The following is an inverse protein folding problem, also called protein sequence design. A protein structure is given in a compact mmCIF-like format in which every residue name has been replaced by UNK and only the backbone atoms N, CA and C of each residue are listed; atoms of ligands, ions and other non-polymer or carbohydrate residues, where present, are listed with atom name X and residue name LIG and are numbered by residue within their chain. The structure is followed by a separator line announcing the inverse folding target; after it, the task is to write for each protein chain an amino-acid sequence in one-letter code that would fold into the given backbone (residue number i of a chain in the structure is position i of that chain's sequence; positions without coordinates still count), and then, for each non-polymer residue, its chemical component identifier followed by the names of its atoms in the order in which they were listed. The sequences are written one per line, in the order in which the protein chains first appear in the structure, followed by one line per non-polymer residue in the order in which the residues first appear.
data_IF_956676719223
#
_entry.id   IF_956676719223
#
_cell.length_a   1.000
_cell.length_b   1.000
_cell.length_c   1.000
_cell.angle_alpha   90.00
_cell.angle_beta   90.00
_cell.angle_gamma   90.00
#
_symmetry.space_group_name_H-M   'P 1'
#
loop_
_entity.id
_entity.type
_entity.pdbx_description
1 polymer ?
#
# COMPACT_ATOMS: atom_id res chain seq x y z
N UNK A 1 -2.45 -16.84 -21.93
CA UNK A 1 -2.83 -15.34 -22.10
C UNK A 1 -1.76 -14.92 -23.04
N UNK A 2 -2.48 -13.65 -23.64
CA UNK A 2 -1.60 -12.59 -23.92
C UNK A 2 -1.51 -11.17 -23.43
N UNK A 3 -0.21 -10.42 -23.66
CA UNK A 3 -0.11 -9.22 -23.09
C UNK A 3 -1.21 -7.99 -23.14
N UNK A 4 -1.54 -7.94 -23.86
CA UNK A 4 -2.58 -7.34 -24.38
C UNK A 4 -4.44 -7.11 -23.86
N UNK A 5 -4.38 -8.77 -23.94
CA UNK A 5 -5.65 -8.93 -23.45
C UNK A 5 -5.44 -8.75 -21.47
N UNK A 6 -4.56 -9.54 -20.92
CA UNK A 6 -4.09 -9.34 -19.81
C UNK A 6 -4.39 -7.55 -19.44
N UNK A 7 -3.88 -7.18 -19.91
CA UNK A 7 -3.47 -5.58 -19.08
C UNK A 7 -5.42 -4.88 -19.26
N UNK A 8 -6.05 -5.35 -20.86
CA UNK A 8 -7.16 -4.78 -20.36
C UNK A 8 -8.05 -5.44 -19.28
N UNK A 9 -7.88 -6.58 -19.37
CA UNK A 9 -8.59 -7.78 -17.97
C UNK A 9 -8.50 -6.94 -16.66
N UNK A 10 -7.21 -6.32 -16.47
CA UNK A 10 -6.31 -5.81 -15.06
C UNK A 10 -6.62 -4.73 -14.95
N UNK A 11 -6.79 -3.50 -16.04
CA UNK A 11 -7.55 -2.50 -15.69
C UNK A 11 -9.05 -3.14 -15.32
N UNK A 12 -10.04 -3.41 -16.30
CA UNK A 12 -11.23 -3.75 -15.44
C UNK A 12 -11.56 -4.37 -13.97
N UNK A 13 -10.14 -5.32 -13.81
CA UNK A 13 -9.66 -5.31 -11.94
C UNK A 13 -9.59 -4.02 -11.18
N UNK A 14 -9.07 -3.28 -11.84
CA UNK A 14 -8.61 -2.04 -11.28
C UNK A 14 -9.93 -0.98 -11.34
N UNK A 15 -10.89 -1.04 -11.84
CA UNK A 15 -12.08 -0.61 -11.89
C UNK A 15 -12.97 -0.67 -11.25
N UNK A 16 -13.08 -2.09 -11.08
CA UNK A 16 -13.84 -3.03 -10.02
C UNK A 16 -13.50 -2.51 -8.74
N UNK A 17 -12.46 -2.58 -8.08
CA UNK A 17 -11.42 -2.50 -6.48
C UNK A 17 -12.00 -0.46 -6.68
N UNK A 18 -11.47 0.22 -7.42
CA UNK A 18 -12.39 1.60 -7.22
C UNK A 18 -13.57 1.70 -7.03
N UNK A 19 -14.57 0.67 -7.58
CA UNK A 19 -15.91 0.79 -7.05
C UNK A 19 -16.49 -0.22 -5.77
N UNK A 20 -15.34 -0.55 -5.37
CA UNK A 20 -15.43 -1.38 -3.74
C UNK A 20 -16.25 -2.59 -4.35
N UNK A 21 -15.93 -3.00 -5.74
CA UNK A 21 -16.48 -4.20 -6.07
C UNK A 21 -15.73 -5.64 -5.75
N UNK A 22 -14.93 -6.00 -4.72
CA UNK A 22 -13.75 -6.70 -4.18
C UNK A 22 -14.27 -7.99 -4.86
N UNK A 23 -15.12 -8.80 -4.37
CA UNK A 23 -16.05 -9.85 -4.94
C UNK A 23 -15.48 -10.34 -6.34
N UNK A 24 -16.17 -9.64 -7.22
CA UNK A 24 -15.56 -9.49 -9.04
C UNK A 24 -14.41 -9.49 -9.49
N UNK A 25 -13.67 -8.54 -8.78
CA UNK A 25 -12.27 -8.23 -8.62
C UNK A 25 -11.17 -9.33 -8.89
N UNK A 26 -11.32 -10.12 -6.93
CA UNK A 26 -10.66 -10.99 -6.68
C UNK A 26 -11.23 -12.24 -7.77
N UNK A 27 -12.30 -12.41 -8.03
CA UNK A 27 -12.40 -13.44 -9.20
C UNK A 27 -11.88 -13.25 -10.58
N UNK A 28 -12.37 -12.32 -10.92
CA UNK A 28 -11.30 -11.60 -12.05
C UNK A 28 -10.00 -12.05 -11.96
N UNK A 29 -9.13 -11.13 -11.04
CA UNK A 29 -7.47 -11.85 -11.46
C UNK A 29 -7.42 -13.24 -11.09
N UNK A 30 -8.52 -14.07 -10.26
CA UNK A 30 -8.04 -15.63 -9.94
C UNK A 30 -8.29 -16.08 -11.01
N UNK A 31 -8.71 -15.93 -12.59
CA UNK A 31 -8.99 -16.30 -13.73
C UNK A 31 -7.85 -15.85 -14.66
N UNK A 32 -7.32 -14.40 -14.33
CA UNK A 32 -5.98 -13.90 -15.45
C UNK A 32 -5.05 -14.58 -14.55
N UNK A 33 -4.84 -15.09 -13.14
CA UNK A 33 -3.77 -16.03 -12.91
C UNK A 33 -3.64 -16.87 -13.41
N UNK A 34 -5.25 -18.07 -13.62
CA UNK A 34 -4.90 -19.20 -14.42
C UNK A 34 -4.77 -19.23 -15.55
N UNK A 35 -5.21 -18.08 -16.45
CA UNK A 35 -5.16 -17.98 -17.66
C UNK A 35 -3.86 -17.84 -18.39
N UNK A 36 -2.88 -17.48 -17.52
CA UNK A 36 -1.40 -16.88 -17.86
C UNK A 36 -0.65 -18.08 -17.25
N UNK A 37 0.33 -18.52 -18.33
CA UNK A 37 1.53 -19.06 -17.88
C UNK A 37 2.78 -18.29 -17.77
N UNK A 38 2.96 -16.74 -17.94
CA UNK A 38 3.94 -15.94 -17.80
C UNK A 38 3.90 -15.53 -15.89
N UNK A 39 4.89 -15.65 -15.30
CA UNK A 39 5.60 -15.82 -14.70
C UNK A 39 5.07 -14.12 -13.77
N UNK A 40 5.31 -12.87 -14.32
CA UNK A 40 5.35 -11.89 -14.52
C UNK A 40 3.55 -11.55 -14.12
N UNK A 41 3.23 -11.74 -15.39
CA UNK A 41 1.41 -11.86 -15.00
C UNK A 41 0.83 -12.38 -13.76
N UNK A 42 1.10 -13.80 -14.33
CA UNK A 42 0.87 -14.52 -13.14
C UNK A 42 0.76 -13.63 -11.31
N UNK A 43 1.88 -13.33 -11.45
CA UNK A 43 2.38 -12.16 -9.72
C UNK A 43 1.87 -11.10 -10.17
N UNK A 44 1.83 -10.45 -10.83
CA UNK A 44 0.79 -9.33 -10.91
C UNK A 44 -1.24 -9.64 -10.68
N UNK A 45 -1.44 -10.97 -11.02
CA UNK A 45 -2.70 -11.15 -10.55
C UNK A 45 -2.97 -11.49 -9.40
N UNK A 46 -2.30 -12.41 -9.00
CA UNK A 46 -2.07 -13.05 -7.88
C UNK A 46 -2.25 -12.14 -6.85
N UNK A 47 -1.42 -10.97 -6.49
CA UNK A 47 -0.99 -9.65 -6.00
C UNK A 47 -2.13 -8.87 -6.00
N UNK A 48 -2.87 -8.31 -7.05
CA UNK A 48 -4.11 -7.76 -6.87
C UNK A 48 -5.17 -8.58 -6.38
N UNK A 49 -5.65 -10.24 -6.90
CA UNK A 49 -6.35 -11.08 -5.82
C UNK A 49 -6.03 -11.28 -4.03
N UNK A 50 -4.96 -10.81 -3.91
CA UNK A 50 -4.56 -10.97 -2.38
C UNK A 50 -4.81 -10.08 -1.51
N UNK A 51 -4.69 -8.81 -2.70
CA UNK A 51 -5.31 -7.61 -1.71
C UNK A 51 -6.99 -7.42 -1.89
N UNK A 52 -7.11 -7.54 -2.92
CA UNK A 52 -9.23 -8.01 -2.93
C UNK A 52 -9.66 -9.09 -1.44
N UNK A 53 -8.57 -10.25 -1.41
CA UNK A 53 -8.97 -11.02 -1.10
C UNK A 53 -9.08 -10.44 0.92
N UNK A 54 -7.96 -9.70 0.93
CA UNK A 54 -7.57 -8.79 2.41
C UNK A 54 -8.91 -8.02 2.68
N UNK A 55 -8.95 -7.30 1.37
CA UNK A 55 -10.28 -6.82 1.72
C UNK A 55 -11.81 -7.17 2.36
N UNK A 56 -11.33 -8.63 1.61
CA UNK A 56 -12.54 -9.53 1.97
C UNK A 56 -12.83 -10.29 2.97
N UNK A 57 -11.37 -9.69 4.04
CA UNK A 57 -11.13 -10.28 4.96
C UNK A 57 -11.54 -12.14 4.75
N UNK A 58 -10.63 -12.69 3.91
CA UNK A 58 -10.46 -13.93 3.89
C UNK A 58 -9.16 -14.11 3.95
N UNK A 59 -8.68 -14.19 4.90
CA UNK A 59 -7.67 -14.40 5.32
C UNK A 59 -6.80 -15.93 4.85
N UNK A 60 -7.34 -16.87 5.11
CA UNK A 60 -6.90 -17.90 4.42
C UNK A 60 -6.15 -17.86 3.02
N UNK A 61 -7.34 -17.85 2.22
CA UNK A 61 -6.92 -17.31 0.77
C UNK A 61 -6.14 -16.37 0.67
N UNK A 62 -6.21 -15.14 0.88
CA UNK A 62 -5.19 -14.54 0.83
C UNK A 62 -3.66 -14.41 1.12
N UNK A 63 -3.82 -15.37 2.28
CA UNK A 63 -2.26 -16.49 2.40
C UNK A 63 -1.74 -17.16 1.51
N UNK A 64 -2.27 -17.53 0.70
CA UNK A 64 -2.41 -18.60 -0.01
C UNK A 64 -1.73 -18.12 -1.33
N UNK A 65 -2.71 -17.13 -1.82
CA UNK A 65 -2.19 -16.35 -2.42
C UNK A 65 -1.10 -14.93 -2.54
N UNK A 66 -1.08 -14.94 -1.87
CA UNK A 66 0.38 -13.95 -1.69
C UNK A 66 1.84 -15.17 -1.42
N UNK A 67 1.44 -16.21 -1.14
CA UNK A 67 2.54 -16.80 -0.80
C UNK A 67 2.55 -17.35 -2.33
N UNK A 68 1.87 -17.89 -3.34
CA UNK A 68 1.96 -18.35 -4.43
C UNK A 68 2.53 -16.75 -5.26
N UNK A 69 2.12 -15.56 -5.34
CA UNK A 69 2.73 -14.76 -6.02
C UNK A 69 3.80 -13.72 -5.27
N UNK A 70 4.23 -14.69 -4.27
CA UNK A 70 5.78 -14.63 -4.13
C UNK A 70 6.40 -14.99 -4.40
N UNK A 71 6.06 -16.75 -4.94
CA UNK A 71 6.80 -17.60 -5.37
C UNK A 71 7.16 -17.19 -7.24
N UNK A 72 5.61 -16.63 -8.00
CA UNK A 72 5.68 -16.29 -9.12
C UNK A 72 7.06 -15.29 -9.13
N UNK A 73 6.25 -14.24 -8.04
CA UNK A 73 7.54 -12.56 -8.50
C UNK A 73 9.10 -13.35 -8.33
N UNK A 74 9.57 -14.35 -7.86
CA UNK A 74 10.64 -14.88 -7.46
C UNK A 74 11.38 -15.54 -9.16
N UNK A 75 10.06 -16.39 -9.40
CA UNK A 75 10.37 -16.52 -10.60
C UNK A 75 10.85 -15.68 -11.81
N UNK A 76 9.83 -14.33 -11.76
CA UNK A 76 9.64 -13.71 -12.89
C UNK A 76 11.31 -12.91 -12.90
N UNK A 77 11.84 -13.37 -11.80
CA UNK A 77 13.52 -12.42 -12.14
C UNK A 77 13.42 -10.65 -11.51
N UNK A 78 12.06 -10.49 -11.69
CA UNK A 78 12.18 -8.85 -11.74
C UNK A 78 12.31 -8.14 -9.81
N UNK A 79 12.98 -7.31 -9.66
CA UNK A 79 13.37 -6.81 -8.34
C UNK A 79 11.77 -6.10 -7.81
N UNK A 80 11.79 -5.62 -8.55
CA UNK A 80 10.42 -4.55 -8.51
C UNK A 80 9.17 -5.10 -8.06
N UNK A 81 8.90 -6.49 -9.26
CA UNK A 81 7.65 -7.43 -8.67
C UNK A 81 7.76 -8.08 -7.52
N UNK A 82 9.54 -8.63 -7.27
CA UNK A 82 9.46 -9.05 -5.87
C UNK A 82 9.72 -8.42 -5.05
N UNK A 83 9.77 -6.68 -5.03
CA UNK A 83 9.58 -6.36 -3.72
C UNK A 83 8.03 -5.61 -3.49
N UNK A 84 6.85 -5.30 -4.87
CA UNK A 84 5.57 -5.67 -4.65
C UNK A 84 5.27 -6.28 -3.79
N UNK A 85 5.57 -8.10 -4.32
CA UNK A 85 4.98 -9.12 -3.49
C UNK A 85 5.27 -8.98 -1.77
N UNK A 86 6.77 -8.62 -1.62
CA UNK A 86 7.43 -8.69 -0.41
C UNK A 86 6.99 -7.52 0.60
N UNK A 87 6.32 -6.56 0.12
CA UNK A 87 5.70 -5.14 0.63
C UNK A 87 3.99 -6.10 1.13
N UNK A 88 3.10 -6.35 -0.01
CA UNK A 88 1.82 -7.26 0.46
C UNK A 88 2.12 -8.16 1.63
N UNK A 89 3.52 -9.33 1.07
CA UNK A 89 3.39 -9.76 2.63
C UNK A 89 3.44 -9.47 3.96
N UNK A 90 4.48 -8.45 3.82
CA UNK A 90 4.55 -7.45 5.04
C UNK A 90 3.58 -6.48 5.78
N UNK A 91 2.10 -6.41 4.46
CA UNK A 91 0.79 -5.71 5.21
C UNK A 91 0.34 -6.84 5.92
N UNK A 92 0.29 -8.01 5.00
CA UNK A 92 -0.47 -9.38 5.38
C UNK A 92 -0.39 -9.50 6.80
N UNK A 93 1.45 -9.69 7.19
CA UNK A 93 1.99 -10.08 8.43
C UNK A 93 1.30 -9.09 9.61
N UNK A 94 1.69 -8.03 9.29
CA UNK A 94 0.93 -6.58 10.42
C UNK A 94 -0.39 -6.68 10.34
N UNK A 95 -1.48 -7.13 9.54
CA UNK A 95 -2.76 -7.36 9.81
C UNK A 95 -2.96 -8.48 10.56
N UNK A 96 -2.16 -9.75 10.35
CA UNK A 96 -2.32 -11.37 11.54
C UNK A 96 -1.57 -10.72 12.68
N UNK A 97 -0.89 -9.89 13.37
CA UNK A 97 -0.22 -9.74 14.31
C UNK A 97 0.96 -10.14 14.41
N UNK A 98 1.58 -10.20 13.23
CA UNK A 98 3.10 -10.90 13.32
C UNK A 98 4.01 -10.06 13.07
N UNK A 99 4.33 -8.48 14.19
CA UNK A 99 5.11 -7.86 13.96
C UNK A 99 6.63 -8.11 13.30
N UNK A 100 6.95 -9.11 13.80
CA UNK A 100 8.32 -9.84 13.43
C UNK A 100 8.55 -9.99 12.01
N UNK A 101 7.67 -10.56 11.32
CA UNK A 101 7.41 -11.39 10.03
C UNK A 101 7.36 -10.12 9.35
N UNK A 102 6.61 -9.11 9.39
CA UNK A 102 5.97 -7.58 8.77
C UNK A 102 6.94 -6.79 8.70
N UNK A 103 8.12 -6.25 9.34
CA UNK A 103 8.96 -5.98 9.46
C UNK A 103 10.13 -6.58 8.72
N UNK A 104 10.49 -7.62 8.83
CA UNK A 104 10.89 -8.82 8.17
C UNK A 104 11.28 -8.10 6.72
N UNK A 105 9.37 -8.62 6.11
CA UNK A 105 9.18 -8.41 4.49
C UNK A 105 9.32 -7.23 4.35
N UNK A 106 9.05 -6.15 4.98
CA UNK A 106 9.14 -4.54 4.66
C UNK A 106 10.62 -4.36 4.27
N UNK A 107 11.18 -4.61 5.26
CA UNK A 107 13.03 -4.43 4.89
C UNK A 107 13.37 -4.94 3.72
N UNK A 108 13.18 -5.76 3.52
CA UNK A 108 13.25 -6.93 2.17
C UNK A 108 12.59 -6.26 1.30
N UNK A 109 11.60 -5.47 1.21
CA UNK A 109 10.92 -4.77 0.07
C UNK A 109 11.83 -3.32 -0.17
N UNK A 110 11.93 -2.93 0.93
CA UNK A 110 12.69 -1.61 0.78
C UNK A 110 14.24 -1.99 -0.18
N UNK A 111 14.92 -3.14 0.14
CA UNK A 111 16.68 -3.17 -0.58
C UNK A 111 15.61 -3.55 -1.93
N UNK A 112 14.91 -4.05 -2.05
CA UNK A 112 14.47 -4.41 -3.67
C UNK A 112 14.01 -3.33 -4.58
N UNK A 113 13.01 -2.28 -3.77
CA UNK A 113 12.97 -0.87 -4.36
C UNK A 113 14.16 -0.33 -4.53
N UNK A 114 15.29 -0.37 -3.55
CA UNK A 114 16.33 0.86 -3.69
C UNK A 114 17.47 0.42 -5.06
N UNK A 115 17.65 -0.73 -6.14
CA UNK A 115 18.03 -0.66 -7.08
C UNK A 115 17.72 0.27 -8.13
N UNK A 116 16.90 0.93 -8.23
CA UNK A 116 16.26 1.80 -9.41
C UNK A 116 15.58 3.52 -8.59
N UNK A 117 16.03 4.71 -9.31
CA UNK A 117 15.57 5.44 -8.55
C UNK A 117 13.84 6.32 -10.16
N UNK A 118 13.58 5.14 -10.63
CA UNK A 118 12.63 5.43 -11.51
C UNK A 118 11.66 6.03 -10.84
N UNK A 119 10.44 6.01 -11.00
CA UNK A 119 8.82 6.64 -10.32
C UNK A 119 8.15 5.38 -9.71
N UNK A 120 8.08 4.12 -10.33
CA UNK A 120 7.38 3.11 -9.94
C UNK A 120 8.31 2.85 -8.62
N UNK A 121 9.56 2.48 -8.60
CA UNK A 121 10.81 2.23 -6.84
C UNK A 121 10.71 3.20 -6.32
N UNK A 122 10.54 4.35 -6.66
CA UNK A 122 10.25 5.43 -5.58
C UNK A 122 8.64 5.74 -5.03
N UNK A 123 7.57 4.86 -5.63
CA UNK A 123 6.42 4.78 -5.07
C UNK A 123 6.70 3.54 -4.17
N UNK A 124 7.15 2.23 -4.69
CA UNK A 124 7.39 1.01 -3.85
C UNK A 124 8.47 1.53 -2.68
N UNK A 125 9.12 2.08 -2.56
CA UNK A 125 10.00 2.69 -1.44
C UNK A 125 9.14 3.36 -0.18
N UNK A 126 8.37 3.80 -0.87
CA UNK A 126 7.27 5.10 -0.24
C UNK A 126 6.67 4.55 0.44
N UNK A 127 6.06 3.69 -0.37
CA UNK A 127 5.06 2.76 0.42
C UNK A 127 5.34 1.36 1.95
N UNK A 128 6.71 1.06 1.27
CA UNK A 128 7.69 0.24 2.39
C UNK A 128 7.40 1.20 3.57
N UNK A 129 8.11 2.22 3.61
CA UNK A 129 8.47 3.25 4.67
C UNK A 129 6.98 3.04 5.24
N UNK A 130 5.79 3.72 4.50
CA UNK A 130 4.57 3.89 4.95
C UNK A 130 4.07 3.07 5.91
N UNK A 131 4.13 1.45 5.31
CA UNK A 131 4.11 0.46 6.02
C UNK A 131 4.88 0.24 7.43
N UNK A 132 5.93 0.54 7.21
CA UNK A 132 6.85 0.41 8.41
C UNK A 132 6.93 1.43 9.34
N UNK A 133 6.66 2.40 9.20
CA UNK A 133 6.53 3.69 10.08
C UNK A 133 5.14 3.01 10.60
N UNK A 134 3.83 3.10 10.07
CA UNK A 134 2.91 2.30 11.02
C UNK A 134 2.82 0.88 11.55
N UNK A 135 3.77 0.53 11.42
CA UNK A 135 4.46 -1.37 12.52
C UNK A 135 4.88 -0.26 13.67
N UNK A 136 5.90 0.49 13.39
CA UNK A 136 6.54 1.02 14.69
C UNK A 136 5.54 1.96 15.59
N UNK A 137 5.05 2.53 14.67
CA UNK A 137 3.54 2.96 15.72
C UNK A 137 2.59 2.44 16.43
N UNK A 138 2.27 1.33 16.03
CA UNK A 138 1.42 -0.13 16.66
C UNK A 138 1.97 -1.27 17.96
N UNK A 139 3.51 -1.14 17.57
CA UNK A 139 4.43 -1.43 18.43
C UNK A 139 5.08 -0.84 19.46
N UNK A 140 4.83 0.56 19.77
CA UNK A 140 5.31 1.48 20.47
C UNK A 140 6.57 2.25 20.32
N UNK A 141 7.29 1.77 19.02
CA UNK A 141 8.58 2.44 18.93
C UNK A 141 7.81 4.00 18.51
N UNK A 142 8.28 5.17 18.76
CA UNK A 142 7.26 6.22 18.25
C UNK A 142 8.30 7.13 17.54
N UNK A 143 9.59 7.16 18.09
CA UNK A 143 10.83 7.80 17.30
C UNK A 143 10.90 7.36 15.99
N UNK A 144 10.96 5.87 16.04
CA UNK A 144 11.39 5.38 14.93
C UNK A 144 10.07 5.44 13.56
N UNK A 145 8.76 5.57 14.34
CA UNK A 145 7.55 5.61 13.54
C UNK A 145 7.67 6.97 12.72
N UNK A 146 7.90 8.26 13.47
CA UNK A 146 7.44 9.70 13.19
C UNK A 146 8.57 9.72 11.84
N UNK A 147 10.50 9.49 12.67
CA UNK A 147 11.45 9.57 11.55
C UNK A 147 10.81 8.44 9.88
N UNK A 148 10.25 7.42 9.97
CA UNK A 148 9.51 6.64 9.12
C UNK A 148 8.79 7.62 8.35
N UNK A 149 7.79 7.57 9.08
CA UNK A 149 6.82 8.73 8.17
C UNK A 149 7.39 9.57 7.49
N UNK A 150 8.33 11.06 7.84
CA UNK A 150 9.23 12.05 7.48
C UNK A 150 10.15 10.85 5.57
N UNK A 151 10.35 10.13 6.14
CA UNK A 151 10.91 9.29 5.07
C UNK A 151 10.39 8.70 4.04
N UNK A 152 8.47 8.40 4.28
CA UNK A 152 7.58 7.80 2.83
C UNK A 152 7.17 8.77 2.37
N UNK A 153 7.02 10.05 3.28
CA UNK A 153 6.74 11.77 2.74
C UNK A 153 7.38 11.84 1.79
N UNK A 154 8.67 11.93 1.99
CA UNK A 154 9.81 12.63 1.34
C UNK A 154 9.75 11.85 -0.21
N UNK A 155 10.25 10.29 -0.11
CA UNK A 155 10.08 9.14 -1.03
C UNK A 155 8.76 9.84 -1.87
N UNK A 156 7.79 9.60 -1.31
CA UNK A 156 6.44 9.48 -2.40
C UNK A 156 6.17 10.64 -2.76
N UNK A 157 6.61 11.71 -2.02
CA UNK A 157 6.68 13.51 -3.23
C UNK A 157 7.82 13.27 -4.25
N UNK A 158 8.85 12.83 -4.11
CA UNK A 158 9.96 12.51 -5.22
C UNK A 158 9.48 11.74 -6.17
N UNK A 159 8.07 10.77 -5.66
CA UNK A 159 7.31 10.55 -7.38
C UNK A 159 6.74 10.72 -7.84
N UNK A 160 6.12 12.05 -7.23
CA UNK A 160 5.19 13.14 -7.06
C UNK A 160 4.01 12.08 -7.30
N UNK A 161 3.87 11.31 -5.88
CA UNK A 161 2.58 10.28 -5.66
C UNK A 161 2.17 11.01 -4.30
N UNK A 162 1.24 12.32 -4.59
CA UNK A 162 0.35 12.93 -3.75
C UNK A 162 -0.48 12.48 -2.75
N UNK A 163 -1.12 11.31 -3.34
CA UNK A 163 -2.30 10.66 -2.66
C UNK A 163 -1.06 9.86 -1.60
N UNK A 164 -0.24 9.13 -2.21
CA UNK A 164 0.62 8.57 -0.84
C UNK A 164 1.34 9.24 0.19
N UNK A 165 1.66 10.58 0.04
CA UNK A 165 2.08 11.48 0.67
C UNK A 165 1.08 11.79 1.77
N UNK A 166 -0.30 12.17 0.97
CA UNK A 166 -1.36 12.78 2.35
C UNK A 166 -1.75 11.37 2.72
N UNK A 167 -1.64 9.75 2.05
CA UNK A 167 -1.83 9.25 3.42
C UNK A 167 -1.04 8.87 4.62
N UNK A 168 0.49 8.97 3.85
CA UNK A 168 1.26 9.31 5.43
C UNK A 168 1.20 9.98 5.89
N UNK A 169 0.08 11.44 5.82
CA UNK A 169 0.37 12.41 6.81
C UNK A 169 -0.75 12.09 7.49
N UNK A 170 -2.01 11.25 7.06
CA UNK A 170 -3.36 10.94 7.79
C UNK A 170 -2.69 9.88 8.47
N UNK A 171 -2.08 9.09 8.49
CA UNK A 171 -1.53 7.81 9.00
C UNK A 171 -0.66 8.49 10.62
N UNK A 172 0.52 9.18 10.39
CA UNK A 172 1.07 9.59 11.02
C UNK A 172 0.01 10.53 11.96
N UNK A 173 -1.10 11.49 11.43
CA UNK A 173 -2.15 11.96 12.34
C UNK A 173 -3.11 11.16 13.05
N UNK A 174 -3.24 9.74 12.65
CA UNK A 174 -3.79 8.91 13.82
C UNK A 174 -2.86 8.17 14.83
N UNK A 175 -1.50 8.50 14.61
CA UNK A 175 -0.62 7.65 15.72
C UNK A 175 -0.79 8.81 16.70
N UNK A 176 -0.62 10.53 16.18
CA UNK A 176 -0.48 11.55 17.05
C UNK A 176 -1.55 11.13 18.19
N UNK A 177 -3.06 10.73 17.08
CA UNK A 177 -4.36 10.93 18.04
C UNK A 177 -4.60 9.69 19.34
N UNK A 178 -3.89 8.86 18.94
CA UNK A 178 -3.60 7.51 19.54
C UNK A 178 -2.69 7.64 20.45
N UNK A 179 -1.64 8.52 20.83
CA UNK A 179 -1.10 9.25 21.84
C UNK A 179 -1.35 10.35 22.46
N UNK A 180 -2.58 10.81 22.54
CA UNK A 180 -3.27 12.32 22.97
C UNK A 180 -2.76 13.74 22.78
N UNK A 181 -1.36 13.08 21.71
CA UNK A 181 -0.97 14.53 20.65
C UNK A 181 -2.06 15.14 19.78
N UNK A 182 -2.81 15.68 20.18
CA UNK A 182 -4.23 16.78 19.84
C UNK A 182 -3.43 17.92 18.97
N UNK A 183 -2.27 18.66 19.44
CA UNK A 183 -2.00 19.81 18.12
C UNK A 183 -1.42 19.25 17.05
N UNK A 184 -0.45 18.17 17.60
CA UNK A 184 0.39 17.71 15.99
C UNK A 184 -1.03 17.11 15.04
N UNK A 185 -1.65 16.14 15.86
CA UNK A 185 -2.72 15.52 15.01
C UNK A 185 -3.73 16.40 14.14
N UNK A 186 -3.85 17.78 14.72
CA UNK A 186 -4.64 18.69 13.65
C UNK A 186 -3.28 19.11 12.73
N UNK A 187 -2.07 19.50 13.17
CA UNK A 187 -1.25 19.67 12.09
C UNK A 187 -1.41 18.59 10.79
N UNK A 188 -0.94 17.68 11.31
CA UNK A 188 -0.75 16.20 10.44
C UNK A 188 -1.74 16.27 9.43
N UNK A 189 -3.21 16.30 10.08
CA UNK A 189 -4.40 16.35 9.19
C UNK A 189 -4.77 17.09 8.70
N UNK A 190 -4.28 18.40 8.51
CA UNK A 190 -4.21 19.54 7.73
C UNK A 190 -3.66 19.38 6.24
N UNK A 191 -2.07 18.57 6.56
CA UNK A 191 -1.33 18.32 5.45
C UNK A 191 -2.16 17.35 4.83
N UNK A 192 -2.41 16.03 5.24
CA UNK A 192 -3.20 15.23 4.58
C UNK A 192 -4.34 15.64 3.79
N UNK A 193 -4.89 16.53 4.25
CA UNK A 193 -6.25 17.47 3.51
C UNK A 193 -5.50 18.05 2.44
N UNK A 194 -4.50 18.81 2.55
CA UNK A 194 -3.57 19.83 1.39
C UNK A 194 -3.27 18.37 -0.02
N UNK A 195 -2.79 17.53 0.31
CA UNK A 195 -2.35 16.82 -0.16
C UNK A 195 -3.43 15.66 -0.90
N UNK A 196 -4.50 15.50 -0.81
CA UNK A 196 -5.47 14.87 -1.14
C UNK A 196 -6.04 15.64 -2.03
N UNK A 197 -6.55 17.07 -1.72
CA UNK A 197 -6.69 18.20 -2.73
C UNK A 197 -5.88 18.20 -4.05
N UNK A 198 -4.60 17.82 -3.57
CA UNK A 198 -3.87 18.11 -4.55
C UNK A 198 -3.79 17.01 -5.55
N UNK A 199 -3.96 15.76 -5.18
CA UNK A 199 -4.50 14.63 -6.07
C UNK A 199 -5.32 14.55 -6.69
N UNK A 200 -6.87 15.17 -6.28
CA UNK A 200 -7.59 15.45 -6.48
C UNK A 200 -8.83 14.75 -6.05
N UNK A 201 -8.44 14.27 -4.90
CA UNK A 201 -9.25 13.59 -3.55
C UNK A 201 -10.40 14.28 -2.70
N UNK A 202 -11.13 14.59 -3.70
CA UNK A 202 -12.07 15.64 -2.84
C UNK A 202 -12.63 15.73 -1.70
N UNK A 203 -13.10 14.10 -2.09
CA UNK A 203 -14.17 13.41 -1.37
C UNK A 203 -13.30 12.63 -0.09
N UNK A 204 -11.51 12.19 -0.39
CA UNK A 204 -11.54 11.98 0.72
C UNK A 204 -10.85 13.16 2.04
N UNK A 205 -10.81 14.20 1.29
CA UNK A 205 -9.84 15.61 1.45
C UNK A 205 -10.90 16.46 2.60
N UNK A 206 -12.26 16.19 2.03
CA UNK A 206 -13.78 16.71 2.74
C UNK A 206 -14.10 15.89 3.58
N UNK A 207 -14.06 14.59 4.09
CA UNK A 207 -14.29 14.24 4.83
C UNK A 207 -12.79 13.95 6.53
N UNK A 208 -11.95 14.57 5.84
CA UNK A 208 -11.02 14.79 7.18
C UNK A 208 -10.98 16.03 7.46
N UNK A 209 -11.35 17.26 6.60
CA UNK A 209 -11.66 18.66 6.58
C UNK A 209 -13.31 18.84 7.79
N UNK A 210 -13.98 17.67 7.74
CA UNK A 210 -14.91 17.82 8.59
C UNK A 210 -14.79 16.87 9.93
N UNK A 211 -13.24 16.08 10.05
CA UNK A 211 -12.56 15.81 11.30
C UNK A 211 -11.94 16.83 11.89
N UNK A 212 -11.23 17.77 11.09
CA UNK A 212 -10.99 19.19 11.92
C UNK A 212 -11.92 20.46 12.69
N UNK A 213 -13.01 19.89 12.14
CA UNK A 213 -14.33 20.90 12.85
C UNK A 213 -14.09 22.57 11.63
N UNK A 214 -15.07 23.20 11.45
CA UNK A 214 -15.25 24.52 11.14
C UNK A 214 -13.97 25.64 11.84
N UNK A 215 -13.06 25.77 12.39
CA UNK A 215 -12.34 26.29 12.85
C UNK A 215 -10.73 26.58 11.45
N UNK A 216 -10.91 27.01 10.42
CA UNK A 216 -10.09 27.51 9.73
C UNK A 216 -9.89 29.00 10.18
N UNK A 217 -8.51 29.08 11.07
CA UNK A 217 -8.37 30.39 11.69
C UNK A 217 -7.99 30.94 9.90
#
# INVERSE_FOLDING_TARGET
MDLQAFQAALHDGVEKERSLRWVEAADLYAELARASSDPTMRALALLRQGNALMELRRWDDARLTLDEALHEAKASGEPGLLGQALLAAGVFAANRDDPKRAEAFLLDALERFHRKDDRAHLQGRGSAFLNLASLYGKTGRLDLAFVTFTKAQNVLGAAEDWGGVAAAWEAQAQLRRAIHDEDRWREDLAEAVVFYDREGMTAKAGRLRALLGKKVV
#
